data_IF_258393828217
#
_entry.id   IF_258393828217
#
_cell.length_a   1.000
_cell.length_b   1.000
_cell.length_c   1.000
_cell.angle_alpha   90.00
_cell.angle_beta   90.00
_cell.angle_gamma   90.00
#
_symmetry.space_group_name_H-M   'P 1'
#
loop_
_entity.id
_entity.type
_entity.pdbx_description
1 polymer ?
#
# COMPACT_ATOMS: atom_id res chain seq x y z
N UNK A 1 25.33 -4.50 -71.69
CA UNK A 1 26.46 -5.45 -70.68
C UNK A 1 26.35 -4.35 -69.20
N UNK A 2 26.34 -4.93 -67.97
CA UNK A 2 26.12 -4.29 -66.88
C UNK A 2 27.29 -3.38 -66.53
N UNK A 3 27.29 -2.33 -65.75
CA UNK A 3 27.91 -1.74 -64.60
C UNK A 3 27.69 -0.28 -64.33
N UNK A 4 26.95 -0.63 -63.17
CA UNK A 4 26.28 0.26 -62.34
C UNK A 4 27.23 1.03 -61.25
N UNK A 5 27.30 2.20 -60.99
CA UNK A 5 28.17 3.03 -60.31
C UNK A 5 27.33 3.48 -59.20
N UNK A 6 27.47 3.26 -57.84
CA UNK A 6 26.43 3.07 -56.80
C UNK A 6 26.43 5.01 -56.30
N UNK A 7 25.14 5.14 -55.98
CA UNK A 7 24.76 6.82 -55.70
C UNK A 7 24.07 6.10 -54.39
N UNK A 8 24.85 6.17 -53.24
CA UNK A 8 24.16 5.86 -51.46
C UNK A 8 23.51 7.04 -51.45
N UNK A 9 22.14 7.20 -51.84
CA UNK A 9 21.33 8.18 -51.09
C UNK A 9 20.88 7.26 -49.46
N UNK A 10 21.52 7.56 -48.50
CA UNK A 10 21.37 7.51 -47.04
C UNK A 10 20.13 7.71 -47.05
N UNK A 11 18.69 6.91 -46.67
CA UNK A 11 17.27 7.13 -46.62
C UNK A 11 17.32 7.24 -44.55
N UNK A 12 17.41 8.18 -44.47
CA UNK A 12 17.42 7.98 -43.17
C UNK A 12 15.85 7.34 -42.08
N UNK A 13 15.46 6.30 -41.99
CA UNK A 13 14.88 5.92 -41.59
C UNK A 13 14.88 6.33 -40.29
N UNK A 14 14.24 7.62 -39.87
CA UNK A 14 13.37 7.73 -38.11
C UNK A 14 12.68 6.47 -37.96
N UNK A 15 13.02 5.45 -37.30
CA UNK A 15 12.49 4.84 -36.45
C UNK A 15 11.69 5.85 -35.45
N UNK A 16 10.31 6.33 -35.62
CA UNK A 16 9.93 6.97 -34.36
C UNK A 16 9.11 5.75 -33.55
N UNK A 17 10.26 5.83 -32.58
CA UNK A 17 9.84 5.20 -31.26
C UNK A 17 8.69 5.91 -30.42
N UNK A 18 7.55 5.62 -30.72
CA UNK A 18 6.37 6.33 -30.33
C UNK A 18 6.24 5.68 -28.70
N UNK A 19 6.99 6.27 -28.12
CA UNK A 19 6.90 5.60 -26.55
C UNK A 19 5.02 6.36 -26.59
N UNK A 20 3.95 5.03 -26.64
CA UNK A 20 3.11 5.59 -25.83
C UNK A 20 3.44 5.53 -24.45
N UNK A 21 3.52 6.86 -23.89
CA UNK A 21 3.88 7.14 -22.39
C UNK A 21 1.82 6.41 -22.21
N UNK A 22 2.06 5.50 -21.57
CA UNK A 22 1.16 4.85 -21.03
C UNK A 22 0.57 5.67 -20.08
N UNK A 23 -0.97 6.23 -20.53
CA UNK A 23 -1.71 6.82 -19.54
C UNK A 23 -1.87 5.51 -18.47
N UNK A 24 -0.99 5.77 -17.98
CA UNK A 24 -1.54 5.43 -16.18
C UNK A 24 -2.61 5.56 -15.83
N UNK A 25 -3.50 4.19 -15.77
CA UNK A 25 -4.61 3.96 -15.97
C UNK A 25 -5.44 5.37 -14.13
N UNK A 26 -5.97 5.85 -15.02
CA UNK A 26 -6.80 6.43 -14.02
C UNK A 26 -7.87 5.57 -12.68
N UNK A 27 -6.98 4.93 -12.37
CA UNK A 27 -7.73 4.23 -10.90
C UNK A 27 -8.00 4.75 -9.92
N UNK A 28 -9.43 5.13 -10.18
CA UNK A 28 -9.44 6.32 -8.96
C UNK A 28 -8.71 5.84 -7.59
N UNK A 29 -8.03 6.76 -6.79
CA UNK A 29 -7.01 6.54 -5.85
C UNK A 29 -7.87 6.32 -4.67
N UNK A 30 -8.64 5.13 -4.41
CA UNK A 30 -9.80 4.70 -3.38
C UNK A 30 -9.23 3.21 -2.55
N UNK A 31 -8.96 3.65 -1.59
CA UNK A 31 -8.42 2.39 -0.74
C UNK A 31 -9.98 0.81 -1.01
N UNK A 32 -9.72 0.40 -1.30
CA UNK A 32 -10.79 -0.90 -1.33
C UNK A 32 -11.35 -1.45 0.19
N UNK A 33 -12.46 -1.94 -0.26
CA UNK A 33 -12.87 -2.52 1.15
C UNK A 33 -12.69 -3.64 0.93
N UNK A 34 -11.48 -4.47 2.26
CA UNK A 34 -11.33 -6.01 2.60
C UNK A 34 -11.02 -6.19 4.05
N UNK A 35 -11.12 -7.69 4.32
CA UNK A 35 -10.52 -7.70 5.30
C UNK A 35 -9.33 -8.47 5.07
N UNK A 36 -8.41 -8.28 6.10
CA UNK A 36 -6.70 -8.56 6.34
C UNK A 36 -6.27 -9.30 7.04
N UNK A 37 -5.57 -10.45 7.06
CA UNK A 37 -4.15 -10.72 8.18
C UNK A 37 -2.99 -9.71 8.55
N UNK A 38 -2.29 -9.26 9.38
CA UNK A 38 -1.29 -8.11 9.20
C UNK A 38 -0.43 -9.53 9.74
N UNK A 39 0.71 -9.25 8.63
CA UNK A 39 1.89 -10.16 8.90
C UNK A 39 3.02 -9.83 8.74
N UNK A 40 3.15 -8.06 9.29
CA UNK A 40 4.39 -7.66 9.45
C UNK A 40 4.03 -6.18 9.85
N UNK A 41 4.93 -5.60 11.16
CA UNK A 41 4.69 -4.61 11.99
C UNK A 41 6.23 -4.03 12.17
N UNK A 42 6.58 -3.08 10.64
CA UNK A 42 7.97 -2.75 10.48
C UNK A 42 8.61 -4.07 10.06
N UNK A 43 9.99 -4.12 10.94
CA UNK A 43 10.43 -4.74 11.00
C UNK A 43 9.96 -6.31 11.84
N UNK A 44 9.16 -6.11 12.20
CA UNK A 44 8.65 -7.60 13.20
C UNK A 44 7.59 -8.49 12.23
N UNK A 45 7.75 -9.32 12.20
CA UNK A 45 7.03 -10.70 11.65
C UNK A 45 6.23 -11.13 12.67
N UNK A 46 4.85 -10.61 11.88
CA UNK A 46 3.63 -11.13 12.90
C UNK A 46 3.02 -12.14 12.60
N UNK A 47 2.71 -12.73 11.55
CA UNK A 47 2.34 -13.89 10.08
C UNK A 47 1.68 -14.74 11.34
N UNK A 48 2.32 -15.16 12.41
CA UNK A 48 1.77 -16.06 13.60
C UNK A 48 0.73 -15.83 14.54
N UNK A 49 0.48 -14.61 14.52
CA UNK A 49 -0.44 -13.93 15.64
C UNK A 49 -1.55 -14.04 15.40
N UNK A 50 -2.21 -12.92 16.07
CA UNK A 50 -3.95 -12.88 15.56
C UNK A 50 -4.03 -11.78 15.28
N UNK A 51 -3.81 -10.93 14.58
CA UNK A 51 -3.66 -9.36 14.09
C UNK A 51 -4.42 -9.25 12.63
N UNK A 52 -5.41 -8.79 12.92
CA UNK A 52 -6.32 -8.42 11.66
C UNK A 52 -6.56 -7.02 11.21
N UNK A 53 -6.99 -6.80 10.22
CA UNK A 53 -7.07 -5.24 9.42
C UNK A 53 -7.87 -5.20 8.59
N UNK A 54 -9.51 -4.72 8.30
CA UNK A 54 -10.47 -4.74 8.19
C UNK A 54 -10.57 -2.97 7.43
N UNK A 55 -10.81 -2.95 6.10
CA UNK A 55 -11.10 -1.83 5.58
C UNK A 55 -12.68 -1.29 5.29
N UNK A 56 -12.93 -0.18 5.71
CA UNK A 56 -14.48 0.30 5.63
C UNK A 56 -14.44 1.40 4.38
N UNK A 57 -14.45 1.54 3.30
CA UNK A 57 -14.38 2.53 2.22
C UNK A 57 -15.53 3.17 2.29
N UNK A 58 -16.88 2.82 2.71
CA UNK A 58 -17.91 3.93 2.78
C UNK A 58 -18.07 4.40 4.07
N UNK A 59 -17.72 4.35 5.31
CA UNK A 59 -17.07 5.00 6.57
C UNK A 59 -15.92 5.03 6.59
N UNK A 60 -15.28 5.19 5.75
CA UNK A 60 -13.23 5.43 5.47
C UNK A 60 -12.88 5.37 7.04
N UNK A 61 -12.96 4.51 7.14
CA UNK A 61 -12.43 3.45 8.86
C UNK A 61 -11.44 2.48 8.44
N UNK A 62 -10.31 2.41 9.07
CA UNK A 62 -9.84 1.02 9.28
C UNK A 62 -10.02 0.92 10.56
N UNK A 63 -10.22 -0.95 10.66
CA UNK A 63 -10.58 -1.39 12.06
C UNK A 63 -9.73 -2.60 11.91
N UNK A 64 -9.55 -3.52 13.48
CA UNK A 64 -9.21 -4.77 13.49
C UNK A 64 -9.02 -5.12 15.26
N UNK A 65 -8.39 -6.33 15.37
CA UNK A 65 -7.33 -6.64 16.36
C UNK A 65 -5.95 -6.64 16.37
N UNK A 66 -5.40 -5.96 17.37
CA UNK A 66 -4.16 -5.54 17.52
C UNK A 66 -3.19 -6.43 18.22
N UNK A 67 -3.95 -7.77 18.94
CA UNK A 67 -3.43 -8.88 18.88
C UNK A 67 -3.69 -8.97 20.53
N UNK A 68 -4.09 -7.73 21.24
CA UNK A 68 -4.54 -7.67 22.29
C UNK A 68 -6.00 -6.75 22.88
N UNK A 69 -6.38 -5.86 21.73
CA UNK A 69 -7.34 -4.86 22.12
C UNK A 69 -7.70 -4.49 20.57
N UNK A 70 -9.44 -4.53 20.17
CA UNK A 70 -9.47 -3.84 19.16
C UNK A 70 -9.27 -2.02 19.21
N UNK A 71 -9.06 -1.90 17.53
CA UNK A 71 -8.73 -1.05 17.08
C UNK A 71 -9.36 -0.16 15.90
N UNK A 72 -9.17 1.19 16.37
CA UNK A 72 -9.92 2.14 14.72
C UNK A 72 -9.42 3.04 14.65
N UNK A 73 -8.96 3.06 13.29
CA UNK A 73 -8.93 4.62 13.01
C UNK A 73 -9.36 5.03 11.99
N UNK A 74 -9.58 6.54 11.73
CA UNK A 74 -10.68 6.73 10.85
C UNK A 74 -9.54 7.27 9.56
N UNK A 75 -10.20 7.70 8.33
CA UNK A 75 -8.58 7.65 7.26
C UNK A 75 -9.55 8.93 6.08
N UNK A 76 -8.45 9.55 5.69
CA UNK A 76 -9.21 10.58 4.64
C UNK A 76 -7.88 10.11 3.52
N UNK A 77 -8.13 10.22 2.15
CA UNK A 77 -7.16 10.43 1.32
C UNK A 77 -7.19 11.74 0.30
N UNK A 78 -6.27 12.44 0.20
CA UNK A 78 -5.97 13.46 -0.73
C UNK A 78 -4.97 13.07 -1.78
N UNK A 79 -4.96 14.22 -2.84
CA UNK A 79 -3.78 13.64 -3.91
C UNK A 79 -3.00 12.26 -3.58
N UNK A 80 -4.17 11.28 -3.67
CA UNK A 80 -3.02 9.87 -3.61
C UNK A 80 -2.24 9.41 -2.75
N UNK A 81 -2.21 10.57 -1.14
CA UNK A 81 -2.16 9.83 -0.19
C UNK A 81 -2.84 9.78 0.93
N UNK A 82 -2.97 8.74 1.86
CA UNK A 82 -3.68 8.49 2.90
C UNK A 82 -3.04 9.20 4.06
N UNK A 83 -4.20 9.94 4.84
CA UNK A 83 -3.79 10.13 6.50
C UNK A 83 -4.86 9.56 6.97
N UNK A 84 -4.24 9.02 7.97
CA UNK A 84 -4.63 8.18 9.56
C UNK A 84 -5.25 9.18 10.68
N UNK A 85 -6.47 9.65 10.86
CA UNK A 85 -6.57 10.21 12.06
C UNK A 85 -6.02 9.34 13.62
N UNK A 86 -6.99 10.39 14.55
CA UNK A 86 -6.12 9.30 16.05
C UNK A 86 -6.77 7.94 16.18
N UNK A 87 -5.68 7.44 16.51
CA UNK A 87 -6.56 6.16 16.42
C UNK A 87 -7.05 5.80 17.92
N UNK A 88 -8.53 4.74 18.09
CA UNK A 88 -8.84 4.18 19.29
C UNK A 88 -8.85 2.98 19.42
N UNK A 89 -8.73 2.40 20.75
CA UNK A 89 -8.73 1.16 21.21
C UNK A 89 -9.25 0.80 22.19
N UNK A 90 -9.37 -0.11 22.53
CA UNK A 90 -10.45 -0.77 23.89
C UNK A 90 -9.17 -0.87 24.89
N UNK A 91 -9.56 -0.85 26.28
CA UNK A 91 -8.56 -0.97 27.07
C UNK A 91 -8.79 -2.36 28.26
N UNK A 92 -8.28 -3.16 27.61
CA UNK A 92 -7.93 -5.14 27.97
C UNK A 92 -6.75 -4.64 28.22
N UNK A 93 -6.18 -5.38 29.66
CA UNK A 93 -5.00 -6.19 29.81
C UNK A 93 -4.12 -7.57 29.16
N UNK A 94 -3.22 -7.65 28.14
CA UNK A 94 -2.84 -9.33 27.61
C UNK A 94 -1.13 -9.05 27.90
N UNK A 95 -1.02 -10.08 28.67
CA UNK A 95 0.28 -10.22 29.32
C UNK A 95 1.57 -10.19 28.62
N UNK A 96 1.21 -10.89 27.03
CA UNK A 96 2.26 -10.44 26.10
C UNK A 96 2.17 -10.06 25.09
N UNK A 97 1.05 -9.91 24.50
CA UNK A 97 0.34 -8.84 23.03
C UNK A 97 0.01 -7.65 23.07
N UNK A 98 0.59 -6.48 24.32
CA UNK A 98 0.36 -5.23 24.87
C UNK A 98 1.78 -5.01 23.64
N UNK A 99 2.72 -5.10 23.19
CA UNK A 99 3.74 -4.60 22.49
C UNK A 99 2.76 -4.77 20.92
N UNK A 100 2.44 -5.44 20.48
CA UNK A 100 2.37 -5.60 19.15
C UNK A 100 1.20 -4.78 19.11
N UNK A 101 0.04 -4.16 19.64
CA UNK A 101 -1.09 -3.01 19.49
C UNK A 101 -0.25 -2.11 19.51
N UNK A 102 0.79 -1.75 21.05
CA UNK A 102 1.75 -0.31 20.97
C UNK A 102 2.00 -0.26 19.01
N UNK A 103 2.91 -1.00 18.86
CA UNK A 103 3.81 -0.88 17.83
C UNK A 103 2.91 -1.16 16.54
N UNK A 104 1.85 -1.46 16.29
CA UNK A 104 0.66 -1.03 15.68
C UNK A 104 0.44 0.28 15.46
N UNK A 105 -0.32 0.96 16.70
CA UNK A 105 -0.52 2.40 16.80
C UNK A 105 0.91 3.45 16.33
N UNK A 106 2.23 2.97 17.05
CA UNK A 106 2.91 4.28 16.69
C UNK A 106 3.85 4.07 14.92
N UNK A 107 3.28 2.61 14.83
CA UNK A 107 3.73 2.44 13.13
C UNK A 107 2.19 3.74 12.09
N UNK A 108 1.19 3.22 12.45
CA UNK A 108 0.12 3.64 12.10
C UNK A 108 0.45 5.42 11.73
N UNK A 109 0.99 5.92 13.24
CA UNK A 109 1.46 7.38 13.00
C UNK A 109 2.32 8.06 12.44
N UNK A 110 2.82 7.20 11.38
CA UNK A 110 3.80 7.64 10.80
C UNK A 110 3.38 7.49 8.90
N UNK A 111 2.14 6.83 8.72
CA UNK A 111 1.65 6.42 7.52
C UNK A 111 1.31 7.45 6.55
N UNK A 112 1.81 7.37 5.41
CA UNK A 112 1.12 8.43 4.87
C UNK A 112 1.07 7.89 2.76
N UNK A 113 1.26 6.74 2.45
CA UNK A 113 1.14 5.97 1.49
C UNK A 113 0.78 4.36 1.81
N UNK A 114 -0.25 4.18 0.67
CA UNK A 114 -0.40 2.77 0.57
C UNK A 114 -0.56 2.45 -0.99
N UNK A 115 -0.28 0.70 -1.20
CA UNK A 115 -0.51 -0.07 -1.51
C UNK A 115 -1.26 -0.99 -1.77
N UNK A 116 -2.23 -1.27 -2.41
CA UNK A 116 -3.62 -2.31 -2.47
C UNK A 116 -3.55 -3.11 -3.40
N UNK A 117 -3.50 -4.41 -3.57
CA UNK A 117 -3.27 -5.53 -4.48
C UNK A 117 -4.62 -6.10 -3.88
N UNK A 118 -4.84 -7.26 -4.92
CA UNK A 118 -6.09 -8.37 -4.80
C UNK A 118 -5.70 -9.52 -3.60
N UNK A 119 -4.46 -9.40 -3.24
CA UNK A 119 -3.80 -10.51 -2.46
C UNK A 119 -3.65 -9.76 -1.35
N UNK A 120 -2.72 -8.04 -0.72
CA UNK A 120 -1.98 -7.59 -0.01
C UNK A 120 -2.52 -6.28 -0.34
N UNK A 121 -2.21 -5.61 1.65
CA UNK A 121 -2.08 -4.06 1.61
C UNK A 121 -1.09 -3.92 2.09
N UNK A 122 0.30 -3.03 2.17
CA UNK A 122 1.10 -2.61 2.38
C UNK A 122 0.82 -1.14 2.88
N UNK A 123 1.47 -0.33 3.72
CA UNK A 123 0.75 0.75 4.24
C UNK A 123 3.07 1.36 4.50
N UNK A 124 2.97 2.69 4.15
CA UNK A 124 4.64 3.16 4.09
C UNK A 124 4.68 4.11 4.89
N UNK A 125 5.55 5.02 4.84
CA UNK A 125 5.82 6.40 4.73
C UNK A 125 6.23 6.79 3.77
N UNK A 126 6.68 8.24 3.77
CA UNK A 126 7.08 9.51 2.91
C UNK A 126 8.36 8.56 2.43
N UNK A 127 9.28 7.88 3.18
CA UNK A 127 10.46 7.32 2.85
C UNK A 127 10.14 5.79 1.67
N UNK A 128 9.56 5.39 1.58
CA UNK A 128 9.16 3.99 1.08
C UNK A 128 9.30 3.11 2.18
N UNK A 129 9.32 3.23 3.87
CA UNK A 129 9.60 2.70 4.37
C UNK A 129 8.25 2.01 4.57
N UNK A 130 8.16 0.13 4.40
CA UNK A 130 7.17 -0.76 5.04
C UNK A 130 7.16 -0.58 6.13
N UNK A 131 5.67 0.02 6.63
CA UNK A 131 5.30 0.41 7.93
C UNK A 131 4.30 -0.77 8.57
N UNK A 132 3.08 -1.20 8.21
CA UNK A 132 2.33 -2.34 8.03
C UNK A 132 2.37 -3.26 6.10
N UNK A 133 2.43 -4.75 6.78
CA UNK A 133 1.92 -5.58 5.45
C UNK A 133 0.90 -6.33 5.94
N UNK A 134 -0.22 -6.56 5.34
CA UNK A 134 -1.42 -7.35 6.07
C UNK A 134 -1.79 -8.12 4.50
N UNK A 135 -1.84 -9.75 4.48
CA UNK A 135 -2.17 -10.54 3.68
C UNK A 135 -3.35 -10.25 3.37
N UNK A 136 -4.60 -10.54 2.50
CA UNK A 136 -6.30 -10.96 2.20
C UNK A 136 -6.69 -11.98 2.53
N UNK A 137 -7.70 -12.25 3.47
CA UNK A 137 -7.92 -12.97 3.92
C UNK A 137 -8.85 -14.40 3.18
#
# INVERSE_FOLDING_TARGET
MRLVKAGFSLCLLSLVVSCQVGQSATNSEKLKSDDFHIVQLGQKDVSKGSLDLSISSKDAKIYGFGGCNNYRFNYAITDGRINLGHGVSTKKYCAEQMENENLLFQLASRISTFEQTEKEIIFENDKGETLIKAQKQ
#
